data_IF_621947332103
#
_entry.id   IF_621947332103
#
_cell.length_a   1.000
_cell.length_b   1.000
_cell.length_c   1.000
_cell.angle_alpha   90.00
_cell.angle_beta   90.00
_cell.angle_gamma   90.00
#
_symmetry.space_group_name_H-M   'P 1'
#
loop_
_entity.id
_entity.type
_entity.pdbx_description
1 polymer ?
#
# COMPACT_ATOMS: atom_id res chain seq x y z
N UNK A 1 9.41 13.44 -29.20
CA UNK A 1 8.49 14.83 -28.37
C UNK A 1 7.31 13.71 -27.91
N UNK A 2 6.44 13.85 -28.79
CA UNK A 2 4.98 12.50 -28.78
C UNK A 2 5.52 11.07 -27.89
N UNK A 3 6.32 10.83 -28.78
CA UNK A 3 6.83 9.13 -28.20
C UNK A 3 7.51 9.04 -27.03
N UNK A 4 8.59 10.29 -26.63
CA UNK A 4 8.78 10.41 -25.26
C UNK A 4 7.74 10.61 -24.07
N UNK A 5 6.63 11.22 -24.24
CA UNK A 5 5.79 11.19 -23.67
C UNK A 5 4.83 10.07 -23.72
N UNK A 6 4.12 9.24 -24.36
CA UNK A 6 4.00 7.75 -24.04
C UNK A 6 5.17 7.00 -23.88
N UNK A 7 6.06 6.87 -23.61
CA UNK A 7 6.88 6.69 -23.32
C UNK A 7 6.56 6.56 -21.92
N UNK A 8 7.01 7.60 -21.19
CA UNK A 8 6.93 7.97 -19.88
C UNK A 8 5.52 8.07 -19.27
N UNK A 9 4.46 8.31 -19.92
CA UNK A 9 3.27 7.82 -19.11
C UNK A 9 2.58 6.42 -19.19
N UNK A 10 3.37 5.66 -20.16
CA UNK A 10 3.38 4.22 -20.16
C UNK A 10 3.89 3.15 -19.21
N UNK A 11 5.36 4.11 -18.57
CA UNK A 11 6.11 3.49 -17.81
C UNK A 11 5.39 3.84 -15.93
N UNK A 12 5.00 5.31 -16.09
CA UNK A 12 4.19 5.31 -15.16
C UNK A 12 2.58 4.80 -14.53
N UNK A 13 2.01 4.21 -15.77
CA UNK A 13 1.04 3.30 -15.48
C UNK A 13 1.39 1.91 -15.20
N UNK A 14 2.43 1.34 -15.35
CA UNK A 14 3.09 0.32 -15.31
C UNK A 14 3.07 -0.03 -13.88
N UNK A 15 3.78 0.91 -13.62
CA UNK A 15 4.50 1.03 -12.07
C UNK A 15 3.29 1.03 -11.61
N UNK A 16 2.33 1.95 -11.14
CA UNK A 16 1.26 1.71 -10.78
C UNK A 16 0.42 0.72 -10.34
N UNK A 17 0.35 0.14 -11.56
CA UNK A 17 -0.18 -1.08 -11.82
C UNK A 17 0.62 -2.37 -10.67
N UNK A 18 2.26 -2.52 -10.93
CA UNK A 18 2.75 -3.84 -10.74
C UNK A 18 3.33 -3.03 -9.19
N UNK A 19 3.58 -1.90 -8.90
CA UNK A 19 3.68 -1.26 -7.35
C UNK A 19 2.37 -1.00 -6.33
N UNK A 20 1.54 -0.72 -6.72
CA UNK A 20 0.17 -0.33 -5.89
C UNK A 20 -1.12 -1.46 -6.19
N UNK A 21 -1.51 -1.32 -7.48
CA UNK A 21 -2.56 -2.30 -7.89
C UNK A 21 -2.78 -3.64 -7.14
N UNK A 22 -1.48 -4.59 -7.94
CA UNK A 22 -1.15 -6.03 -7.82
C UNK A 22 -0.91 -6.23 -6.44
N UNK A 23 0.22 -5.61 -6.16
CA UNK A 23 0.37 -5.93 -4.59
C UNK A 23 -1.20 -5.62 -3.52
N UNK A 24 -1.48 -4.68 -3.14
CA UNK A 24 -2.94 -4.69 -3.16
C UNK A 24 -3.99 -5.97 -3.11
N UNK A 25 -3.95 -6.06 -4.21
CA UNK A 25 -4.67 -7.34 -4.65
C UNK A 25 -4.35 -8.28 -4.30
N UNK A 26 -3.27 -8.45 -3.99
CA UNK A 26 -2.34 -10.08 -3.91
C UNK A 26 -2.74 -9.96 -2.65
N UNK A 27 -2.83 -8.74 -1.21
CA UNK A 27 -2.54 -8.90 0.08
C UNK A 27 -4.27 -9.22 0.52
N UNK A 28 -5.29 -8.44 -0.51
CA UNK A 28 -6.79 -8.93 -0.17
C UNK A 28 -7.14 -10.12 -0.21
N UNK A 29 -6.21 -10.76 -1.46
CA UNK A 29 -6.97 -12.03 -2.11
C UNK A 29 -6.51 -13.27 -0.73
N UNK A 30 -5.44 -12.98 -0.31
CA UNK A 30 -4.43 -13.86 0.58
C UNK A 30 -5.21 -13.71 1.75
N UNK A 31 -5.39 -12.61 2.27
CA UNK A 31 -5.91 -12.82 3.53
C UNK A 31 -7.47 -13.01 3.48
N UNK A 32 -8.25 -12.56 2.64
CA UNK A 32 -9.93 -13.00 2.10
C UNK A 32 -9.69 -15.07 2.66
N UNK A 33 -8.62 -15.25 1.61
CA UNK A 33 -8.40 -16.83 2.09
C UNK A 33 -8.09 -16.98 2.91
N UNK A 34 -7.40 -16.78 3.72
CA UNK A 34 -6.90 -17.23 5.16
C UNK A 34 -8.09 -16.73 5.99
N UNK A 35 -8.94 -15.55 6.40
CA UNK A 35 -9.88 -15.30 7.22
C UNK A 35 -11.15 -16.16 6.79
N UNK A 36 -11.26 -16.99 5.21
CA UNK A 36 -12.26 -17.09 5.02
C UNK A 36 -12.21 -19.13 4.99
N UNK A 37 -10.98 -19.54 5.08
CA UNK A 37 -10.94 -20.75 5.37
C UNK A 37 -10.67 -20.82 7.03
N UNK A 38 -10.24 -19.81 8.13
CA UNK A 38 -10.55 -19.92 9.53
C UNK A 38 -12.14 -20.12 9.42
N UNK A 39 -12.87 -19.08 9.13
CA UNK A 39 -14.38 -19.43 8.79
C UNK A 39 -15.27 -20.21 8.71
N UNK A 40 -14.97 -21.18 7.78
CA UNK A 40 -15.38 -22.15 7.08
C UNK A 40 -15.01 -23.18 8.16
N UNK A 41 -13.91 -23.61 8.76
CA UNK A 41 -13.37 -24.33 9.23
C UNK A 41 -13.27 -24.29 10.92
N UNK A 42 -13.62 -23.01 11.23
CA UNK A 42 -14.08 -22.77 12.82
C UNK A 42 -15.61 -22.26 12.79
N UNK A 43 -16.22 -21.68 12.47
CA UNK A 43 -17.36 -20.74 12.76
C UNK A 43 -18.84 -21.13 11.94
N UNK A 44 -19.26 -21.25 10.18
CA UNK A 44 -20.32 -21.71 9.55
C UNK A 44 -19.40 -22.31 8.08
N UNK A 45 -19.55 -23.54 8.04
CA UNK A 45 -19.45 -24.67 6.67
C UNK A 45 -20.05 -23.76 5.56
N UNK A 46 -21.03 -23.09 5.69
CA UNK A 46 -21.48 -22.21 4.30
C UNK A 46 -21.54 -21.06 3.57
N UNK A 47 -20.51 -20.42 4.70
CA UNK A 47 -20.38 -19.27 4.34
C UNK A 47 -19.59 -18.64 3.18
N UNK A 48 -19.78 -19.17 2.02
CA UNK A 48 -19.37 -18.41 0.47
C UNK A 48 -19.44 -16.99 0.53
N UNK A 49 -20.32 -16.34 1.39
CA UNK A 49 -20.65 -14.83 0.94
C UNK A 49 -20.03 -14.52 2.04
N UNK A 50 -19.34 -15.19 2.90
CA UNK A 50 -18.37 -13.87 3.52
C UNK A 50 -16.49 -13.62 3.26
N UNK A 51 -16.50 -14.31 2.08
CA UNK A 51 -15.20 -14.30 1.15
C UNK A 51 -15.39 -13.03 0.22
N UNK A 52 -16.24 -12.35 -0.44
CA UNK A 52 -16.55 -11.30 -1.10
C UNK A 52 -16.23 -10.35 0.00
N UNK A 53 -17.26 -10.38 1.18
CA UNK A 53 -16.88 -9.23 2.17
C UNK A 53 -15.57 -9.17 2.63
N UNK A 54 -14.56 -10.27 3.06
CA UNK A 54 -13.16 -10.43 3.62
C UNK A 54 -12.33 -9.82 2.32
N UNK A 55 -13.11 -10.10 1.57
CA UNK A 55 -11.82 -9.22 -0.11
C UNK A 55 -12.11 -7.81 -0.25
N UNK A 56 -13.47 -7.21 -0.02
CA UNK A 56 -13.65 -5.52 -0.09
C UNK A 56 -12.93 -4.95 1.37
N UNK A 57 -13.41 -5.63 2.45
CA UNK A 57 -12.24 -4.80 3.19
C UNK A 57 -11.21 -5.26 3.43
N UNK A 58 -10.48 -6.03 3.16
CA UNK A 58 -8.88 -6.45 2.88
C UNK A 58 -8.19 -5.98 1.56
N UNK A 59 -8.86 -5.42 0.26
CA UNK A 59 -8.69 -4.27 -0.98
C UNK A 59 -8.68 -3.39 0.02
N UNK A 60 -9.30 -2.98 0.91
CA UNK A 60 -9.21 -1.45 1.46
C UNK A 60 -8.50 -1.84 2.71
N UNK A 61 -8.18 -1.96 3.40
CA UNK A 61 -7.02 -2.19 4.37
C UNK A 61 -5.62 -2.67 4.12
N UNK A 62 -5.58 -3.10 2.66
CA UNK A 62 -4.32 -3.16 1.81
C UNK A 62 -4.27 -1.53 1.26
N UNK A 63 -4.75 -1.21 0.98
CA UNK A 63 -4.84 0.26 0.16
C UNK A 63 -4.41 0.96 1.30
N UNK A 64 -4.67 1.35 2.03
CA UNK A 64 -4.86 2.29 3.60
C UNK A 64 -3.34 1.67 4.06
N UNK A 65 -2.74 0.20 4.17
CA UNK A 65 -1.69 -0.01 4.54
C UNK A 65 -0.69 0.45 3.82
N UNK A 66 -0.72 0.29 2.31
CA UNK A 66 0.58 0.42 1.65
C UNK A 66 0.72 2.30 1.41
N UNK A 67 -0.62 2.91 1.72
CA UNK A 67 -0.43 4.14 1.97
C UNK A 67 0.51 4.60 2.71
N UNK A 68 0.33 4.12 4.12
CA UNK A 68 0.93 4.11 5.38
C UNK A 68 2.55 3.68 5.54
N UNK A 69 2.73 2.56 4.90
CA UNK A 69 4.04 2.45 4.90
C UNK A 69 4.96 3.00 3.73
N UNK A 70 4.00 3.44 2.65
CA UNK A 70 5.09 4.34 1.69
C UNK A 70 5.36 5.86 1.99
N UNK A 71 4.45 6.36 3.32
CA UNK A 71 4.68 7.74 3.46
C UNK A 71 6.03 7.93 4.35
N UNK A 72 6.49 9.27 4.46
CA UNK A 72 7.50 9.53 5.27
C UNK A 72 6.94 10.62 6.37
N UNK A 73 5.86 11.08 6.44
CA UNK A 73 4.50 11.66 7.45
C UNK A 73 4.40 11.84 8.39
N UNK A 74 4.61 11.59 9.68
CA UNK A 74 4.57 11.21 10.93
C UNK A 74 2.76 11.30 10.85
N UNK A 75 2.47 12.00 10.49
CA UNK A 75 0.85 12.62 9.90
C UNK A 75 -0.09 11.41 10.05
N UNK A 76 0.58 10.80 8.80
CA UNK A 76 -0.09 9.81 8.40
C UNK A 76 0.16 8.42 9.13
N UNK A 77 1.03 8.21 9.73
CA UNK A 77 1.15 7.59 11.21
C UNK A 77 0.32 7.26 11.69
N UNK A 78 -0.48 8.76 12.21
CA UNK A 78 -1.18 8.58 13.31
C UNK A 78 -2.89 9.12 13.05
N UNK A 79 -2.99 9.30 11.69
CA UNK A 79 -4.05 9.80 11.30
C UNK A 79 -5.36 8.10 10.39
N UNK A 80 -4.08 7.77 9.98
CA UNK A 80 -4.50 6.06 9.20
C UNK A 80 -5.29 5.31 10.16
N UNK A 81 -4.93 4.69 11.17
CA UNK A 81 -5.59 3.91 12.28
C UNK A 81 -6.61 4.94 12.80
N UNK A 82 -6.42 6.02 13.48
CA UNK A 82 -7.88 6.77 13.92
C UNK A 82 -8.75 6.39 12.84
N UNK A 83 -8.78 7.14 11.31
CA UNK A 83 -9.57 6.63 10.56
C UNK A 83 -10.36 5.12 10.29
N UNK A 84 -8.89 4.60 10.23
CA UNK A 84 -9.53 2.50 10.28
C UNK A 84 -10.34 2.90 11.66
N UNK A 85 -10.25 2.97 12.81
CA UNK A 85 -10.89 2.74 14.00
C UNK A 85 -12.79 3.80 13.69
N UNK A 86 -12.18 4.85 13.50
CA UNK A 86 -13.54 5.55 13.01
C UNK A 86 -14.50 5.05 12.24
N UNK A 87 -14.25 4.58 11.32
CA UNK A 87 -15.13 3.50 9.95
C UNK A 87 -15.21 2.36 10.46
N UNK A 88 -14.87 1.55 11.25
CA UNK A 88 -14.82 0.44 11.72
C UNK A 88 -16.10 0.88 13.00
N UNK A 89 -15.62 1.87 13.81
CA UNK A 89 -16.73 1.88 14.54
C UNK A 89 -18.55 2.69 14.27
N UNK A 90 -18.41 3.22 12.94
CA UNK A 90 -19.25 3.99 12.28
C UNK A 90 -19.90 2.89 11.79
N UNK A 91 -19.30 1.88 10.70
CA UNK A 91 -19.78 0.38 10.62
C UNK A 91 -20.45 -0.36 11.79
N UNK A 92 -20.15 -0.44 12.82
CA UNK A 92 -20.86 -0.96 14.05
C UNK A 92 -21.76 -0.20 14.42
N UNK A 93 -21.85 1.29 14.56
CA UNK A 93 -23.32 2.27 14.85
C UNK A 93 -24.08 2.72 13.33
N UNK A 94 -23.37 2.23 12.31
CA UNK A 94 -24.47 2.60 11.19
C UNK A 94 -25.42 1.49 10.40
N UNK A 95 -24.98 0.19 11.35
CA UNK A 95 -25.76 -1.20 11.02
C UNK A 95 -26.57 -1.51 12.02
N UNK A 96 -28.01 -0.50 12.55
CA UNK A 96 -28.57 -0.80 13.43
C UNK A 96 -29.37 -1.98 12.62
N UNK A 97 -30.13 -2.32 13.53
CA UNK A 97 -31.23 -3.59 13.27
C UNK A 97 -32.01 -3.22 11.83
N UNK A 98 -32.14 -2.18 11.09
CA UNK A 98 -32.89 -1.82 9.90
C UNK A 98 -32.40 -2.26 9.02
N UNK A 99 -30.96 -2.56 8.66
CA UNK A 99 -30.38 -3.25 7.69
C UNK A 99 -30.26 -5.02 7.52
N UNK A 100 -30.42 -5.15 8.41
CA UNK A 100 -30.97 -7.02 8.81
C UNK A 100 -32.06 -7.09 7.40
N UNK A 101 -32.64 -6.78 7.28
CA UNK A 101 -33.74 -6.82 6.30
C UNK A 101 -33.19 -6.44 4.63
N UNK A 102 -32.69 -5.74 4.28
CA UNK A 102 -31.91 -5.34 2.74
C UNK A 102 -30.81 -6.39 2.92
N UNK A 103 -29.65 -6.36 3.90
CA UNK A 103 -28.71 -7.70 3.35
C UNK A 103 -29.26 -9.20 3.72
N UNK A 104 -30.29 -9.58 4.08
CA UNK A 104 -31.20 -10.79 3.78
C UNK A 104 -31.65 -11.14 2.69
N UNK A 105 -32.43 -10.03 2.02
CA UNK A 105 -32.63 -9.78 0.36
C UNK A 105 -31.55 -10.04 -0.73
N UNK A 106 -30.09 -10.05 -0.17
CA UNK A 106 -29.10 -10.34 -0.90
C UNK A 106 -28.72 -11.66 -0.89
N UNK A 107 -28.92 -12.09 0.84
CA UNK A 107 -28.98 -13.77 1.21
C UNK A 107 -29.85 -14.52 1.20
N UNK A 108 -30.50 -15.00 0.28
CA UNK A 108 -32.01 -15.84 0.18
C UNK A 108 -31.67 -16.58 1.12
N UNK A 109 -31.09 -17.05 1.91
CA UNK A 109 -30.20 -18.61 2.53
C UNK A 109 -30.71 -18.67 4.28
N UNK A 110 -30.70 -17.48 4.27
CA UNK A 110 -31.27 -17.26 5.82
C UNK A 110 -31.89 -17.44 6.46
N UNK A 111 -32.26 -18.40 7.02
CA UNK A 111 -33.67 -19.05 8.11
C UNK A 111 -33.87 -17.66 9.23
N UNK A 112 -35.45 -17.90 9.42
CA UNK A 112 -35.57 -16.53 9.96
C UNK A 112 -35.91 -16.52 11.59
N UNK A 113 -34.47 -16.71 12.11
CA UNK A 113 -34.42 -16.60 13.44
C UNK A 113 -32.77 -15.98 13.48
N UNK A 114 -32.07 -16.15 13.02
CA UNK A 114 -30.60 -16.27 12.96
C UNK A 114 -30.00 -14.59 13.16
N UNK A 115 -30.91 -13.63 12.39
CA UNK A 115 -30.32 -12.63 11.53
C UNK A 115 -29.19 -11.68 12.47
N UNK A 116 -29.58 -11.86 14.17
CA UNK A 116 -28.29 -10.75 14.81
C UNK A 116 -27.01 -11.51 15.45
N UNK A 117 -26.99 -12.50 15.14
CA UNK A 117 -25.51 -13.32 15.43
C UNK A 117 -24.83 -13.13 14.11
N UNK A 118 -25.73 -13.58 12.71
CA UNK A 118 -25.14 -13.64 11.41
C UNK A 118 -24.68 -12.37 10.99
N UNK A 119 -24.79 -11.20 11.06
CA UNK A 119 -24.60 -10.05 10.79
C UNK A 119 -23.30 -9.31 11.79
N UNK A 120 -23.71 -9.66 13.09
CA UNK A 120 -21.84 -9.54 13.78
C UNK A 120 -21.25 -10.40 13.33
N UNK A 121 -20.83 -11.30 13.11
CA UNK A 121 -20.10 -12.54 11.95
C UNK A 121 -19.49 -11.88 11.14
N UNK A 122 -20.53 -11.12 10.08
CA UNK A 122 -19.68 -10.28 9.07
C UNK A 122 -19.12 -9.11 9.01
N UNK A 123 -19.82 -8.20 10.51
CA UNK A 123 -18.49 -7.27 10.48
C UNK A 123 -17.33 -7.75 11.38
N UNK A 124 -16.91 -8.59 12.42
CA UNK A 124 -15.96 -9.37 12.94
C UNK A 124 -15.12 -9.85 11.76
N UNK A 125 -15.71 -10.62 11.14
CA UNK A 125 -14.85 -10.44 9.66
C UNK A 125 -14.09 -10.14 8.93
N UNK A 126 -14.92 -8.61 8.44
CA UNK A 126 -14.47 -7.57 7.67
C UNK A 126 -13.63 -6.78 8.75
N UNK A 127 -13.74 -6.23 10.00
CA UNK A 127 -12.43 -5.71 10.60
C UNK A 127 -11.43 -6.47 10.51
N UNK A 128 -11.27 -7.76 11.07
CA UNK A 128 -10.17 -8.79 11.32
C UNK A 128 -9.42 -8.72 9.43
N UNK A 129 -10.13 -9.15 8.37
CA UNK A 129 -9.70 -8.64 7.37
C UNK A 129 -8.99 -7.38 6.80
N UNK A 130 -9.59 -6.28 7.09
CA UNK A 130 -9.35 -5.27 7.40
C UNK A 130 -7.43 -4.20 7.72
N UNK A 131 -7.65 -5.24 9.40
CA UNK A 131 -6.82 -4.86 10.44
C UNK A 131 -5.81 -5.74 9.44
N UNK A 132 -5.44 -7.40 9.80
CA UNK A 132 -4.77 -7.58 9.05
C UNK A 132 -3.62 -7.58 7.36
N UNK A 133 -5.19 -7.11 6.88
CA UNK A 133 -4.31 -6.41 5.17
C UNK A 133 -3.76 -5.44 5.33
N UNK A 134 -4.17 -4.28 6.35
CA UNK A 134 -3.75 -2.85 6.73
C UNK A 134 -2.16 -3.22 6.90
N UNK A 135 -2.01 -4.30 7.99
CA UNK A 135 -1.05 -4.46 7.98
C UNK A 135 0.01 -5.11 7.44
N UNK A 136 -0.09 -6.26 6.71
CA UNK A 136 0.76 -6.92 5.44
C UNK A 136 1.09 -5.32 4.34
N UNK A 137 -0.40 -4.82 4.02
CA UNK A 137 0.18 -3.39 3.48
C UNK A 137 1.09 -2.50 3.74
N UNK A 138 0.91 -2.39 5.00
CA UNK A 138 2.42 -1.49 5.79
C UNK A 138 3.78 -1.89 5.83
N UNK A 139 4.12 -3.00 5.87
CA UNK A 139 5.03 -3.70 5.37
C UNK A 139 5.30 -3.54 3.96
N UNK A 140 4.34 -3.65 3.43
CA UNK A 140 4.78 -3.86 1.67
C UNK A 140 5.28 -2.40 1.41
N UNK A 141 3.96 -1.53 1.73
CA UNK A 141 4.71 0.30 2.01
C UNK A 141 5.96 0.48 2.03
N UNK A 142 6.51 0.14 3.07
CA UNK A 142 7.69 -0.06 3.98
C UNK A 142 8.82 -0.20 3.50
N UNK A 143 8.67 -1.67 2.65
CA UNK A 143 9.58 -2.27 1.97
C UNK A 143 10.20 -1.38 0.44
N UNK A 144 9.09 -1.08 -0.44
CA UNK A 144 9.23 0.03 -1.21
C UNK A 144 9.81 1.46 -0.91
N UNK A 145 9.05 2.16 0.00
CA UNK A 145 10.03 3.62 0.34
C UNK A 145 11.65 2.54 1.05
N UNK A 146 11.69 1.71 1.52
CA UNK A 146 13.36 1.54 1.90
C UNK A 146 14.28 1.30 0.54
N UNK A 147 13.61 0.72 -0.70
CA UNK A 147 14.47 0.60 -1.93
C UNK A 147 14.49 2.11 -2.37
N UNK A 148 13.37 2.87 -2.72
CA UNK A 148 13.94 4.11 -2.92
C UNK A 148 14.76 5.31 -2.29
N UNK A 149 14.73 4.83 -0.63
CA UNK A 149 15.63 5.59 0.11
C UNK A 149 17.03 4.96 -0.37
N UNK A 150 17.65 3.54 -0.64
CA UNK A 150 18.76 2.86 -0.67
C UNK A 150 19.06 3.79 -1.97
N UNK A 151 18.43 3.72 -3.12
CA UNK A 151 18.36 4.58 -4.32
C UNK A 151 18.91 5.77 -4.41
N UNK A 152 18.47 6.28 -3.41
CA UNK A 152 18.91 7.95 -3.76
C UNK A 152 19.80 8.21 -2.80
N UNK A 153 20.11 7.14 -1.71
CA UNK A 153 21.44 7.62 -0.99
C UNK A 153 22.76 6.76 -1.62
N UNK A 154 22.30 5.81 -2.43
CA UNK A 154 23.61 5.32 -3.66
C UNK A 154 23.81 6.26 -4.71
N UNK A 155 22.72 7.19 -4.83
CA UNK A 155 23.01 7.95 -6.37
C UNK A 155 23.71 9.25 -5.17
N UNK A 156 23.16 9.90 -4.10
CA UNK A 156 24.28 10.83 -3.57
C UNK A 156 25.34 10.30 -2.90
N UNK A 157 25.89 8.89 -2.82
CA UNK A 157 27.40 8.48 -2.63
C UNK A 157 27.95 8.66 -4.20
N UNK A 158 27.34 8.13 -5.37
CA UNK A 158 27.80 8.39 -6.50
C UNK A 158 28.14 10.08 -6.99
N UNK A 159 27.08 10.98 -6.76
CA UNK A 159 27.27 12.20 -7.07
C UNK A 159 28.11 12.84 -6.27
N UNK A 160 28.59 12.59 -4.85
CA UNK A 160 29.28 12.86 -3.96
C UNK A 160 30.98 12.77 -4.61
N UNK A 161 30.86 11.27 -5.50
CA UNK A 161 32.03 10.34 -5.32
C UNK A 161 32.96 11.36 -7.07
N UNK A 162 31.82 11.56 -8.15
CA UNK A 162 32.09 12.20 -9.26
C UNK A 162 32.13 13.78 -8.90
N UNK A 163 31.77 14.61 -8.10
CA UNK A 163 31.58 15.90 -8.06
C UNK A 163 33.50 15.82 -7.68
N UNK A 164 33.57 15.09 -6.55
CA UNK A 164 34.83 15.28 -5.56
C UNK A 164 35.78 15.18 -6.27
N UNK A 165 36.05 13.84 -6.65
CA UNK A 165 37.38 13.00 -7.57
C UNK A 165 37.46 13.28 -9.51
N UNK A 166 36.36 12.78 -9.76
CA UNK A 166 35.81 12.34 -11.34
C UNK A 166 35.99 13.93 -11.75
N UNK A 167 35.53 14.86 -11.25
CA UNK A 167 35.05 16.19 -11.91
C UNK A 167 36.57 16.92 -11.92
N UNK A 168 37.26 17.06 -11.23
CA UNK A 168 38.19 17.89 -10.75
C UNK A 168 39.67 17.45 -11.55
N UNK A 169 39.41 15.79 -12.05
CA UNK A 169 40.55 14.77 -12.39
C UNK A 169 40.34 15.64 -14.11
N UNK A 170 39.18 15.29 -14.52
CA UNK A 170 38.61 15.69 -15.91
C UNK A 170 39.19 17.27 -16.13
N UNK A 171 38.91 18.30 -15.48
CA UNK A 171 39.12 19.27 -16.05
C UNK A 171 40.55 19.39 -15.20
N UNK A 172 41.76 18.96 -15.04
CA UNK A 172 43.01 19.15 -14.74
C UNK A 172 43.53 18.38 -15.79
N UNK A 173 42.97 16.91 -16.29
CA UNK A 173 42.92 16.72 -17.85
C UNK A 173 42.85 17.47 -18.81
N UNK A 174 42.14 17.94 -19.10
CA UNK A 174 41.52 19.28 -19.97
C UNK A 174 42.53 20.13 -19.97
N UNK A 175 42.64 21.05 -18.98
CA UNK A 175 43.43 22.11 -19.11
C UNK A 175 45.34 21.44 -19.18
N UNK A 176 45.69 20.47 -18.99
CA UNK A 176 47.07 19.84 -19.51
C UNK A 176 46.96 20.10 -20.92
N UNK A 177 45.74 19.79 -21.41
CA UNK A 177 45.59 19.40 -22.81
C UNK A 177 45.53 20.36 -23.72
N UNK A 178 45.20 21.72 -22.69
CA UNK A 178 44.85 22.87 -23.44
C UNK A 178 46.30 23.91 -22.94
N UNK A 179 46.98 23.37 -22.65
CA UNK A 179 48.84 23.96 -22.37
C UNK A 179 48.57 24.93 -21.40
N UNK A 180 47.37 24.80 -20.44
CA UNK A 180 47.10 25.69 -19.02
C UNK A 180 48.60 25.39 -17.70
N UNK A 181 49.60 25.87 -17.61
CA UNK A 181 49.73 25.24 -16.14
C UNK A 181 49.61 25.79 -14.66
N UNK A 182 49.02 27.37 -14.86
CA UNK A 182 48.53 27.59 -13.66
C UNK A 182 47.38 27.08 -12.98
N UNK A 183 47.66 26.36 -11.71
CA UNK A 183 46.71 26.10 -10.29
C UNK A 183 45.13 27.15 -11.07
N UNK A 184 44.01 27.08 -10.87
CA UNK A 184 43.20 27.77 -10.33
C UNK A 184 43.16 28.13 -9.17
N UNK A 185 42.88 29.85 -9.27
CA UNK A 185 42.74 30.60 -8.02
C UNK A 185 41.92 29.57 -6.65
N UNK A 186 42.17 29.77 -5.63
CA UNK A 186 41.43 29.23 -4.77
C UNK A 186 40.72 30.23 -4.30
N UNK A 187 39.32 30.09 -5.21
CA UNK A 187 38.33 31.21 -4.80
C UNK A 187 37.44 30.38 -3.64
N UNK A 188 38.29 32.02 -2.87
CA UNK A 188 37.56 32.12 -1.43
C UNK A 188 36.29 32.37 -1.22
#
# INVERSE_FOLDING_TARGET
>A
MLDDYLTATGGHLLNAVFLGLVPVLAIALLVALIVGLVVRVALVPHALNLFGFALFFGAVGASLGVMLGASREPAVGAYLPAIVAALSGLFVYLFPRDVERGVMTLLDDAAPGEAPAFLRSFLLVGVAAMMLSSSMGAFYGGSVRGLKEEGARDYAEWLLHYETLTLPLKLENIRRQAGWTDPPAADE
#
